data_IF_899165422020
#
_entry.id   IF_899165422020
#
_cell.length_a   1.000
_cell.length_b   1.000
_cell.length_c   1.000
_cell.angle_alpha   90.00
_cell.angle_beta   90.00
_cell.angle_gamma   90.00
#
_symmetry.space_group_name_H-M   'P 1'
#
loop_
_entity.id
_entity.type
_entity.pdbx_description
1 polymer ?
#
# COMPACT_ATOMS: atom_id res chain seq x y z
N UNK A 1 -34.05 10.78 -16.59
CA UNK A 1 -35.10 10.43 -16.34
C UNK A 1 -34.90 8.86 -16.32
N UNK A 2 -35.49 7.99 -15.56
CA UNK A 2 -36.18 7.03 -15.13
C UNK A 2 -36.20 6.70 -13.74
N UNK A 3 -37.51 6.71 -12.61
CA UNK A 3 -38.04 6.71 -11.81
C UNK A 3 -38.08 4.99 -11.68
N UNK A 4 -37.82 4.47 -10.46
CA UNK A 4 -37.91 2.99 -10.28
C UNK A 4 -39.00 3.03 -9.00
N UNK A 5 -40.12 2.78 -9.92
CA UNK A 5 -41.06 2.55 -8.40
C UNK A 5 -40.91 2.13 -7.59
N UNK A 6 -40.64 1.63 -5.94
CA UNK A 6 -41.07 1.27 -4.75
C UNK A 6 -42.48 0.95 -4.51
N UNK A 7 -42.77 -0.35 -5.36
CA UNK A 7 -44.36 -0.48 -5.01
C UNK A 7 -44.53 -1.82 -4.68
N UNK A 8 -44.39 -2.02 -3.28
CA UNK A 8 -44.99 -3.10 -2.50
C UNK A 8 -44.08 -3.28 -0.86
N UNK A 9 -45.55 -2.42 -0.17
CA UNK A 9 -45.85 -2.11 0.82
C UNK A 9 -46.78 -1.60 0.99
N UNK A 10 -48.21 -1.66 0.89
CA UNK A 10 -49.24 -1.28 1.61
C UNK A 10 -50.73 -2.56 1.80
N UNK A 11 -50.15 -3.60 2.25
CA UNK A 11 -51.40 -4.56 2.36
C UNK A 11 -50.80 -5.39 4.16
N UNK A 12 -51.06 -4.59 4.93
CA UNK A 12 -51.40 -5.12 6.22
C UNK A 12 -51.71 -4.06 7.47
N UNK A 13 -51.95 -3.04 7.15
CA UNK A 13 -52.15 -1.91 7.73
C UNK A 13 -53.88 -2.29 8.26
N UNK A 14 -53.78 -3.21 9.28
CA UNK A 14 -55.15 -4.65 9.98
C UNK A 14 -54.90 -5.02 11.09
N UNK A 15 -54.41 -4.15 12.08
CA UNK A 15 -54.93 -4.31 13.71
C UNK A 15 -53.94 -4.05 13.98
N UNK A 16 -53.63 -3.03 13.85
CA UNK A 16 -53.04 -1.82 15.33
C UNK A 16 -53.85 -1.87 16.83
N UNK A 17 -54.01 -2.99 17.46
CA UNK A 17 -54.44 -2.04 18.38
C UNK A 17 -53.35 -3.62 19.74
N UNK A 18 -52.67 -2.33 20.76
CA UNK A 18 -51.76 -3.15 22.09
C UNK A 18 -49.95 -3.70 22.08
N UNK A 19 -49.49 -2.39 22.24
CA UNK A 19 -48.34 -2.30 23.23
C UNK A 19 -47.26 -3.37 22.04
N UNK A 20 -46.74 -3.56 21.00
CA UNK A 20 -45.43 -4.12 21.18
C UNK A 20 -44.42 -3.36 20.47
N UNK A 21 -43.64 -2.52 21.80
CA UNK A 21 -42.76 -1.63 21.78
C UNK A 21 -41.57 -2.79 21.89
N UNK A 22 -40.71 -2.32 20.54
CA UNK A 22 -39.91 -3.07 19.86
C UNK A 22 -38.12 -2.95 20.91
N UNK A 23 -38.10 -1.80 21.97
CA UNK A 23 -37.18 -2.43 22.88
C UNK A 23 -37.34 -2.88 24.22
N UNK A 24 -38.62 -3.52 23.77
CA UNK A 24 -39.47 -4.71 25.37
C UNK A 24 -39.11 -5.83 25.40
N UNK A 25 -38.18 -6.43 26.38
CA UNK A 25 -38.06 -8.05 26.64
C UNK A 25 -39.25 -8.75 27.19
N UNK A 26 -40.72 -8.98 26.25
CA UNK A 26 -41.40 -9.19 26.90
C UNK A 26 -41.88 -10.24 25.93
N UNK A 27 -42.02 -11.74 26.46
CA UNK A 27 -42.00 -13.22 25.75
C UNK A 27 -43.55 -13.48 25.36
N UNK A 28 -44.02 -12.83 24.41
CA UNK A 28 -45.89 -12.51 23.89
C UNK A 28 -44.86 -13.62 22.16
N UNK A 29 -45.76 -14.45 22.32
CA UNK A 29 -45.79 -15.45 21.01
C UNK A 29 -45.83 -14.70 19.67
N UNK A 30 -46.80 -13.55 19.99
CA UNK A 30 -47.34 -12.69 18.77
C UNK A 30 -46.04 -11.92 18.44
N UNK A 31 -45.78 -11.37 19.12
CA UNK A 31 -44.20 -10.39 18.96
C UNK A 31 -43.09 -11.17 18.31
N UNK A 32 -42.53 -12.66 18.43
CA UNK A 32 -42.02 -13.54 17.99
C UNK A 32 -41.92 -14.12 16.59
N UNK A 33 -43.25 -14.01 16.34
CA UNK A 33 -44.16 -14.35 14.89
C UNK A 33 -44.14 -13.27 14.07
N UNK A 34 -43.45 -12.06 14.66
CA UNK A 34 -43.18 -10.92 13.83
C UNK A 34 -41.96 -10.60 13.27
N UNK A 35 -41.02 -11.06 14.57
CA UNK A 35 -39.68 -11.36 13.86
C UNK A 35 -39.30 -11.98 13.04
N UNK A 36 -39.68 -13.21 13.18
CA UNK A 36 -39.89 -14.18 12.36
C UNK A 36 -40.25 -14.14 10.95
N UNK A 37 -41.39 -13.70 11.06
CA UNK A 37 -41.72 -12.54 9.85
C UNK A 37 -41.12 -11.64 8.90
N UNK A 38 -40.21 -10.81 9.29
CA UNK A 38 -39.36 -10.02 9.32
C UNK A 38 -37.76 -10.53 8.86
N UNK A 39 -37.54 -12.04 9.84
CA UNK A 39 -36.29 -11.93 9.15
C UNK A 39 -36.35 -13.28 8.06
N UNK A 40 -37.25 -14.19 7.50
CA UNK A 40 -37.66 -15.06 6.80
C UNK A 40 -37.56 -14.05 5.26
N UNK A 41 -38.05 -13.45 5.52
CA UNK A 41 -37.87 -12.67 3.57
C UNK A 41 -36.61 -11.83 3.86
N UNK A 42 -36.50 -11.22 4.51
CA UNK A 42 -34.71 -10.71 4.69
C UNK A 42 -33.38 -11.51 4.57
N UNK A 43 -33.53 -12.59 4.61
CA UNK A 43 -32.97 -13.63 4.81
C UNK A 43 -32.52 -13.85 3.41
N UNK A 44 -33.12 -14.68 2.27
CA UNK A 44 -33.23 -14.74 0.46
C UNK A 44 -32.47 -13.27 0.02
N UNK A 45 -33.17 -12.38 0.71
CA UNK A 45 -32.28 -11.01 -0.39
C UNK A 45 -30.58 -10.89 0.54
N UNK A 46 -30.54 -11.01 1.63
CA UNK A 46 -28.70 -10.71 2.12
C UNK A 46 -28.35 -11.68 1.37
N UNK A 47 -28.70 -13.23 0.88
CA UNK A 47 -27.79 -14.30 0.72
C UNK A 47 -27.60 -14.14 -0.76
N UNK A 48 -28.58 -13.74 -1.37
CA UNK A 48 -29.15 -13.47 -2.98
C UNK A 48 -28.24 -11.79 -2.82
N UNK A 49 -28.01 -11.14 -2.28
CA UNK A 49 -27.05 -10.08 -2.27
C UNK A 49 -25.21 -10.89 -2.10
N UNK A 50 -25.40 -11.04 -1.15
CA UNK A 50 -24.10 -11.88 -1.09
C UNK A 50 -23.36 -12.68 -2.24
N UNK A 51 -24.37 -13.10 -2.73
CA UNK A 51 -23.93 -14.15 -3.75
C UNK A 51 -23.78 -13.81 -5.28
N UNK A 52 -24.53 -12.60 -5.52
CA UNK A 52 -24.11 -11.11 -6.16
C UNK A 52 -23.33 -10.76 -6.26
N UNK A 53 -22.59 -10.02 -5.04
CA UNK A 53 -21.52 -9.44 -4.45
C UNK A 53 -20.42 -10.50 -5.32
N UNK A 54 -20.59 -11.70 -4.17
CA UNK A 54 -19.27 -12.71 -5.13
C UNK A 54 -19.49 -13.35 -6.10
N UNK A 55 -20.54 -12.94 -7.04
CA UNK A 55 -20.16 -13.76 -8.35
C UNK A 55 -19.67 -12.13 -9.25
N UNK A 56 -19.75 -11.08 -8.39
CA UNK A 56 -19.39 -9.73 -9.60
C UNK A 56 -17.80 -9.73 -9.11
N UNK A 57 -17.36 -9.79 -7.81
CA UNK A 57 -16.28 -10.33 -7.33
C UNK A 57 -15.38 -11.00 -8.16
N UNK A 58 -15.87 -12.74 -8.46
CA UNK A 58 -14.95 -13.42 -8.61
C UNK A 58 -15.04 -12.99 -11.02
N UNK A 59 -15.88 -12.93 -11.55
CA UNK A 59 -15.64 -12.00 -12.46
C UNK A 59 -15.01 -11.27 -12.53
N UNK A 60 -14.57 -9.85 -11.80
CA UNK A 60 -13.86 -9.09 -11.76
C UNK A 60 -12.34 -9.56 -11.61
N UNK A 61 -12.05 -10.31 -10.82
CA UNK A 61 -10.66 -11.03 -10.40
C UNK A 61 -10.60 -12.16 -11.89
N UNK A 62 -11.25 -12.65 -12.49
CA UNK A 62 -10.75 -12.88 -13.73
C UNK A 62 -10.28 -12.47 -14.97
N UNK A 63 -11.53 -11.16 -14.88
CA UNK A 63 -11.39 -10.38 -16.12
C UNK A 63 -9.49 -9.46 -15.51
N UNK A 64 -9.14 -9.41 -14.17
CA UNK A 64 -8.23 -8.79 -14.17
C UNK A 64 -7.09 -9.51 -14.93
N UNK A 65 -6.98 -11.22 -14.34
CA UNK A 65 -6.17 -11.88 -14.53
C UNK A 65 -6.28 -12.16 -16.05
N UNK A 66 -7.29 -11.76 -17.22
CA UNK A 66 -7.06 -11.67 -18.33
C UNK A 66 -6.51 -10.75 -19.13
N UNK A 67 -6.29 -9.40 -18.53
CA UNK A 67 -6.15 -8.31 -18.78
C UNK A 67 -4.32 -8.42 -18.51
N UNK A 68 -4.26 -8.75 -17.11
CA UNK A 68 -3.00 -8.60 -16.84
C UNK A 68 -2.13 -9.84 -17.34
N UNK A 69 -2.36 -11.00 -18.04
CA UNK A 69 -1.81 -11.85 -19.11
C UNK A 69 -1.14 -11.30 -20.21
N UNK A 70 -2.69 -10.36 -21.05
CA UNK A 70 -2.40 -9.69 -21.91
C UNK A 70 -1.31 -8.46 -21.71
N UNK A 71 -0.89 -8.13 -20.87
CA UNK A 71 0.46 -7.04 -20.14
C UNK A 71 -0.59 -4.95 -20.67
N UNK A 72 -2.23 -5.35 -19.86
CA UNK A 72 -2.59 -4.31 -19.73
C UNK A 72 -1.86 -3.46 -18.70
N UNK A 73 -1.32 -2.25 -19.39
CA UNK A 73 -0.74 -1.15 -18.89
C UNK A 73 -1.14 -0.87 -17.47
N UNK A 74 -2.84 -0.67 -17.53
CA UNK A 74 -3.47 0.03 -16.13
C UNK A 74 -3.37 -1.14 -15.27
N UNK A 75 -3.47 -2.32 -15.77
CA UNK A 75 -3.66 -3.69 -14.74
C UNK A 75 -2.36 -4.02 -14.06
N UNK A 76 -1.04 -3.81 -15.29
CA UNK A 76 -0.08 -4.08 -14.74
C UNK A 76 0.85 -3.06 -13.69
N UNK A 77 0.29 -2.22 -14.13
CA UNK A 77 0.32 -0.87 -12.71
C UNK A 77 0.13 -1.20 -11.29
N UNK A 78 -1.12 -1.27 -11.79
CA UNK A 78 -2.21 -1.82 -10.10
C UNK A 78 -1.86 -3.23 -9.45
N UNK A 79 -1.42 -4.22 -10.28
CA UNK A 79 -0.91 -5.27 -10.07
C UNK A 79 0.48 -4.90 -9.33
N UNK A 80 1.77 -3.92 -9.46
CA UNK A 80 2.65 -3.75 -8.84
C UNK A 80 2.08 -3.04 -7.75
N UNK A 81 1.25 -2.16 -7.59
CA UNK A 81 1.00 -1.95 -6.25
C UNK A 81 0.56 -2.88 -5.71
N UNK A 82 -0.27 -3.56 -6.02
CA UNK A 82 -1.00 -4.50 -5.04
C UNK A 82 -1.87 -5.63 -6.17
N UNK A 83 -1.35 -6.98 -6.16
CA UNK A 83 -1.96 -7.75 -6.96
C UNK A 83 -3.19 -8.60 -6.18
N UNK A 84 -4.83 -8.15 -7.37
CA UNK A 84 -5.10 -8.82 -6.36
C UNK A 84 -6.68 -10.18 -8.05
N UNK A 85 -6.26 -11.27 -7.31
CA UNK A 85 -6.28 -12.24 -8.25
C UNK A 85 -7.23 -12.92 -7.91
N UNK A 86 -7.85 -14.16 -8.92
CA UNK A 86 -8.59 -15.18 -8.78
C UNK A 86 -8.05 -16.24 -7.35
N UNK A 87 -9.30 -16.42 -6.42
CA UNK A 87 -8.60 -17.16 -5.58
C UNK A 87 -8.60 -18.75 -6.01
N UNK A 88 -8.81 -18.78 -7.24
CA UNK A 88 -8.11 -19.96 -7.44
C UNK A 88 -7.01 -20.33 -8.40
N UNK A 89 -6.29 -19.12 -7.97
CA UNK A 89 -4.89 -19.24 -8.52
C UNK A 89 -3.87 -18.85 -6.79
N UNK A 90 -2.88 -20.36 -7.16
CA UNK A 90 -1.93 -20.11 -6.09
C UNK A 90 -1.49 -18.99 -5.56
N UNK A 91 -0.93 -19.14 -4.06
CA UNK A 91 0.09 -18.00 -3.89
C UNK A 91 1.19 -17.79 -4.63
N UNK A 92 2.04 -18.80 -4.76
CA UNK A 92 2.67 -18.60 -5.85
C UNK A 92 2.69 -18.29 -6.88
N UNK A 93 1.69 -18.51 -7.59
CA UNK A 93 1.04 -17.64 -9.11
C UNK A 93 0.61 -16.45 -9.23
N UNK A 94 0.28 -15.56 -7.97
CA UNK A 94 -0.26 -14.48 -7.45
C UNK A 94 1.16 -13.66 -7.56
N UNK A 95 2.03 -14.26 -6.47
CA UNK A 95 3.51 -13.50 -6.11
C UNK A 95 4.36 -13.54 -7.63
N UNK A 96 4.44 -14.50 -8.22
CA UNK A 96 4.80 -14.33 -9.31
C UNK A 96 4.26 -13.47 -10.51
N UNK A 97 2.82 -12.95 -10.44
CA UNK A 97 2.32 -11.75 -11.18
C UNK A 97 2.70 -11.00 -10.99
N UNK A 98 2.81 -10.17 -9.25
CA UNK A 98 3.58 -9.00 -8.78
C UNK A 98 4.48 -9.43 -9.49
N UNK A 99 5.43 -10.00 -9.36
CA UNK A 99 7.18 -9.93 -9.71
C UNK A 99 6.98 -9.44 -10.85
N UNK A 100 6.87 -10.05 -11.75
CA UNK A 100 6.61 -9.92 -13.45
C UNK A 100 5.60 -8.66 -13.52
N UNK A 101 4.41 -7.92 -12.54
CA UNK A 101 4.28 -6.47 -13.22
C UNK A 101 5.25 -5.57 -12.58
N UNK A 102 6.09 -5.85 -11.55
CA UNK A 102 6.84 -5.30 -11.08
C UNK A 102 8.25 -4.86 -12.32
N UNK A 103 8.68 -5.56 -12.96
CA UNK A 103 9.68 -5.89 -14.06
C UNK A 103 9.00 -4.95 -15.02
N UNK A 104 8.01 -5.35 -15.59
CA UNK A 104 7.02 -4.51 -16.67
C UNK A 104 7.42 -3.41 -16.41
N UNK A 105 6.96 -2.29 -15.53
CA UNK A 105 6.58 -1.23 -14.70
C UNK A 105 8.19 -0.78 -14.92
N UNK A 106 9.21 -1.44 -14.49
CA UNK A 106 10.48 -0.66 -14.64
C UNK A 106 10.87 -1.08 -15.99
N UNK A 107 10.48 -1.79 -16.28
CA UNK A 107 10.75 -1.79 -18.10
C UNK A 107 10.12 -0.43 -18.63
N UNK A 108 9.31 -0.18 -18.70
CA UNK A 108 8.43 0.95 -19.25
C UNK A 108 8.92 2.15 -19.12
N UNK A 109 9.27 2.49 -18.07
CA UNK A 109 8.66 3.64 -17.35
C UNK A 109 10.22 4.32 -16.49
N UNK A 110 10.88 3.05 -16.46
CA UNK A 110 12.41 3.59 -15.71
C UNK A 110 13.12 4.77 -15.88
N UNK A 111 13.25 4.92 -17.25
CA UNK A 111 13.87 6.05 -17.71
C UNK A 111 13.33 7.65 -17.83
N UNK A 112 12.45 7.76 -18.09
CA UNK A 112 11.52 8.84 -17.92
C UNK A 112 10.46 8.53 -17.59
N UNK A 113 9.86 8.61 -16.47
CA UNK A 113 8.79 8.61 -15.77
C UNK A 113 7.63 9.77 -15.91
N UNK A 114 6.55 9.58 -16.37
CA UNK A 114 5.19 10.42 -16.50
C UNK A 114 5.27 10.89 -14.87
N UNK A 115 4.96 12.31 -14.15
CA UNK A 115 4.52 12.20 -13.05
C UNK A 115 3.34 11.14 -12.22
N UNK A 116 2.10 10.60 -13.60
CA UNK A 116 1.39 9.70 -12.92
C UNK A 116 1.82 8.01 -12.79
N UNK A 117 3.06 7.96 -13.10
CA UNK A 117 3.69 6.49 -13.49
C UNK A 117 4.61 6.72 -11.93
N UNK A 118 5.09 7.83 -11.44
CA UNK A 118 5.92 7.94 -10.52
C UNK A 118 6.00 6.96 -9.08
N UNK A 119 5.26 7.36 -8.67
CA UNK A 119 4.48 6.51 -7.32
C UNK A 119 4.30 5.36 -7.49
N UNK A 120 3.95 4.76 -8.62
CA UNK A 120 4.18 2.93 -9.19
C UNK A 120 5.82 2.84 -9.18
N UNK A 121 6.14 3.42 -9.69
CA UNK A 121 7.58 3.21 -10.18
C UNK A 121 8.69 2.94 -8.96
N UNK A 122 8.35 4.20 -7.65
CA UNK A 122 8.98 4.40 -7.27
C UNK A 122 8.63 3.07 -5.97
N UNK A 123 7.73 2.66 -6.08
CA UNK A 123 7.12 1.45 -5.25
C UNK A 123 8.10 0.22 -5.82
N UNK A 124 7.74 -0.02 -6.68
CA UNK A 124 8.41 -1.41 -7.66
C UNK A 124 9.80 -1.46 -7.79
N UNK A 125 10.53 -0.18 -7.77
CA UNK A 125 12.24 0.01 -7.47
C UNK A 125 12.42 -0.38 -6.20
N UNK A 126 11.77 0.12 -4.99
CA UNK A 126 11.34 -0.19 -3.45
C UNK A 126 11.32 -1.83 -3.36
N UNK A 127 10.79 -2.23 -3.97
CA UNK A 127 10.44 -3.66 -3.98
C UNK A 127 11.92 -4.70 -4.32
N UNK A 128 12.41 -3.86 -5.40
CA UNK A 128 13.51 -4.57 -6.13
C UNK A 128 14.93 -4.57 -5.10
N UNK A 129 14.59 -3.27 -4.71
CA UNK A 129 16.08 -3.28 -3.88
C UNK A 129 15.55 -3.70 -2.59
N UNK A 130 14.74 -3.99 -1.77
CA UNK A 130 14.78 -4.87 -0.62
C UNK A 130 14.75 -6.41 -0.85
N UNK A 131 14.05 -7.43 -2.01
CA UNK A 131 14.13 -8.17 -2.61
C UNK A 131 16.08 -8.45 -2.31
N UNK A 132 16.87 -7.75 -3.17
CA UNK A 132 18.10 -7.94 -3.29
C UNK A 132 19.38 -7.43 -1.84
N UNK A 133 18.23 -7.19 -0.84
CA UNK A 133 19.19 -6.18 -0.20
C UNK A 133 20.45 -7.01 0.90
N UNK A 134 19.72 -8.30 1.22
CA UNK A 134 20.37 -9.89 1.32
C UNK A 134 20.87 -10.45 0.58
N UNK A 135 21.10 -10.65 -0.59
CA UNK A 135 21.49 -11.70 -1.38
C UNK A 135 22.83 -10.85 -2.75
N UNK A 136 22.40 -9.61 -2.85
CA UNK A 136 23.14 -8.60 -3.72
C UNK A 136 23.02 -7.37 -3.65
N UNK A 137 23.68 -6.76 -2.48
CA UNK A 137 23.42 -5.53 -1.82
C UNK A 137 24.09 -3.94 -2.83
N UNK A 138 24.59 -4.62 -3.59
CA UNK A 138 25.39 -3.18 -4.73
C UNK A 138 23.81 -3.26 -5.37
N UNK A 139 23.30 -3.82 -6.50
CA UNK A 139 22.48 -3.70 -7.10
C UNK A 139 21.11 -3.59 -6.48
N UNK A 140 21.06 -4.28 -5.03
CA UNK A 140 19.87 -3.21 -3.73
C UNK A 140 19.95 -1.73 -3.42
N UNK A 141 21.03 -1.19 -3.58
CA UNK A 141 21.46 0.07 -2.76
C UNK A 141 20.86 0.77 -4.38
N UNK A 142 21.24 0.46 -5.72
CA UNK A 142 21.19 1.51 -6.76
C UNK A 142 19.51 1.50 -7.04
N UNK A 143 18.76 0.28 -7.25
CA UNK A 143 17.13 0.34 -7.00
C UNK A 143 16.73 1.35 -5.81
N UNK A 144 17.44 1.19 -4.73
CA UNK A 144 16.55 2.04 -3.45
C UNK A 144 16.90 3.41 -3.69
N UNK A 145 18.22 3.64 -4.44
CA UNK A 145 18.59 4.61 -4.83
C UNK A 145 17.59 5.67 -5.71
N UNK A 146 17.13 4.59 -6.87
CA UNK A 146 16.00 5.35 -7.66
C UNK A 146 14.90 5.54 -6.86
N UNK A 147 14.42 5.02 -6.22
CA UNK A 147 13.19 4.92 -5.45
C UNK A 147 12.91 6.14 -4.81
N UNK A 148 14.87 5.93 -4.04
CA UNK A 148 14.51 7.74 -3.17
C UNK A 148 14.71 8.86 -4.07
N UNK A 149 15.04 8.56 -5.44
CA UNK A 149 15.03 9.77 -6.38
C UNK A 149 13.78 10.21 -6.84
N UNK A 150 12.80 9.29 -6.80
CA UNK A 150 11.51 9.28 -7.16
C UNK A 150 10.61 10.20 -5.98
N UNK A 151 10.96 9.55 -4.61
CA UNK A 151 10.23 10.00 -3.60
C UNK A 151 10.93 11.69 -3.51
N UNK A 152 11.80 12.05 -3.93
CA UNK A 152 12.12 13.15 -4.03
C UNK A 152 11.86 14.53 -5.11
N UNK A 153 11.07 13.77 -6.13
CA UNK A 153 11.09 14.67 -7.10
C UNK A 153 10.30 15.77 -6.72
N UNK A 154 10.12 16.57 -7.45
CA UNK A 154 9.25 17.63 -7.33
C UNK A 154 7.52 17.52 -7.63
N UNK A 155 7.35 16.76 -9.09
CA UNK A 155 6.46 16.06 -9.66
C UNK A 155 5.68 14.94 -8.72
N UNK A 156 6.16 14.26 -7.97
CA UNK A 156 5.79 13.52 -7.01
C UNK A 156 4.64 13.80 -6.46
N UNK A 157 4.28 15.28 -5.98
CA UNK A 157 3.60 15.67 -5.09
C UNK A 157 2.13 15.81 -6.00
N UNK A 158 2.79 16.47 -7.12
CA UNK A 158 1.59 16.69 -8.46
C UNK A 158 0.68 15.38 -8.49
N UNK A 159 1.56 13.94 -8.55
CA UNK A 159 0.84 12.98 -9.18
C UNK A 159 -0.01 12.39 -7.78
N UNK A 160 0.20 12.42 -6.40
CA UNK A 160 -0.59 11.74 -5.06
C UNK A 160 -1.60 12.79 -5.02
N UNK A 161 -1.67 14.04 -5.70
CA UNK A 161 -2.93 14.54 -5.86
C UNK A 161 -3.99 14.75 -6.30
N UNK A 162 -3.97 13.67 -7.03
CA UNK A 162 -4.43 12.85 -8.47
C UNK A 162 -5.80 12.20 -7.50
N UNK A 163 -6.79 12.48 -8.74
CA UNK A 163 -7.77 11.54 -7.91
C UNK A 163 -7.74 10.04 -7.89
N UNK A 164 -7.13 9.48 -8.72
CA UNK A 164 -6.32 8.37 -8.79
C UNK A 164 -5.59 7.61 -7.86
N UNK A 165 -4.94 8.05 -7.15
CA UNK A 165 -4.30 7.79 -5.67
C UNK A 165 -4.57 8.68 -4.94
N UNK A 166 -5.59 9.79 -4.66
CA UNK A 166 -6.45 10.48 -3.37
C UNK A 166 -7.25 9.63 -2.90
N UNK A 167 -7.71 8.76 -3.80
CA UNK A 167 -8.60 7.99 -3.74
C UNK A 167 -9.30 7.03 -2.38
N UNK A 168 -7.87 6.22 -2.01
CA UNK A 168 -8.56 4.84 -0.83
C UNK A 168 -7.40 4.67 -0.21
N UNK A 169 -6.69 3.89 -1.04
CA UNK A 169 -5.34 3.02 -0.45
C UNK A 169 -3.66 3.42 -0.80
N UNK A 170 -3.88 3.69 -1.59
CA UNK A 170 -2.24 4.38 -2.36
C UNK A 170 -2.58 5.79 -2.09
N UNK A 171 -2.71 6.63 -1.04
CA UNK A 171 -2.65 8.10 -0.40
C UNK A 171 -1.26 8.47 -0.33
N UNK A 172 -0.76 9.56 0.26
CA UNK A 172 0.37 10.17 0.22
C UNK A 172 0.97 9.82 1.69
N UNK A 173 -0.43 9.32 2.36
CA UNK A 173 0.30 8.30 3.54
C UNK A 173 0.95 6.77 3.74
N UNK A 174 0.50 6.37 2.24
CA UNK A 174 0.82 5.08 2.24
C UNK A 174 2.11 5.30 1.24
N UNK A 175 2.87 6.49 0.32
CA UNK A 175 3.88 6.49 -0.26
C UNK A 175 4.78 7.24 0.88
N UNK A 176 4.49 7.57 2.23
CA UNK A 176 5.37 8.60 2.68
C UNK A 176 6.02 7.07 3.43
N UNK A 177 4.72 6.04 4.08
CA UNK A 177 5.47 4.87 4.49
C UNK A 177 6.51 4.30 3.91
N UNK A 178 6.51 4.13 2.56
CA UNK A 178 7.38 3.44 1.15
C UNK A 178 8.35 4.34 1.41
N UNK A 179 8.58 5.63 1.44
CA UNK A 179 9.91 6.78 1.37
C UNK A 179 10.52 6.29 2.98
N UNK A 180 10.02 6.50 3.30
CA UNK A 180 10.54 5.48 5.13
C UNK A 180 11.31 4.48 5.02
N UNK A 181 10.56 3.13 4.58
CA UNK A 181 11.47 1.94 4.40
C UNK A 181 12.09 1.91 3.35
N UNK A 182 12.43 2.90 1.91
CA UNK A 182 13.57 2.92 0.88
C UNK A 182 14.90 3.38 2.38
N UNK A 183 14.24 4.36 2.86
CA UNK A 183 15.65 4.93 3.63
C UNK A 183 16.19 3.94 4.89
N UNK A 184 15.52 3.28 5.48
CA UNK A 184 15.50 2.27 6.37
C UNK A 184 16.25 1.12 6.07
N UNK A 185 16.04 0.88 4.77
CA UNK A 185 16.77 -0.27 3.61
C UNK A 185 18.22 0.29 3.37
N UNK A 186 18.20 1.63 3.13
CA UNK A 186 19.55 2.21 2.44
C UNK A 186 20.63 2.59 3.97
N UNK A 187 20.06 2.42 5.50
CA UNK A 187 21.00 2.72 6.50
C UNK A 187 21.07 1.77 7.05
N UNK A 188 20.26 0.50 6.59
CA UNK A 188 20.63 -0.26 6.83
C UNK A 188 21.95 -1.72 5.98
N UNK A 189 22.29 -1.36 4.66
CA UNK A 189 22.58 -1.54 3.82
C UNK A 189 23.87 -0.44 4.21
N UNK A 190 23.94 0.93 4.43
CA UNK A 190 24.94 1.21 4.98
C UNK A 190 25.85 0.82 5.85
N UNK A 191 25.27 0.51 6.96
CA UNK A 191 25.58 0.33 8.31
C UNK A 191 26.00 -1.26 8.18
N UNK A 192 25.56 -2.06 7.48
CA UNK A 192 26.47 -3.82 7.28
C UNK A 192 27.78 -3.42 6.30
N UNK A 193 27.73 -2.62 5.53
CA UNK A 193 28.69 -2.47 4.33
C UNK A 193 27.87 -3.39 3.53
N UNK A 194 28.75 -2.69 1.94
CA UNK A 194 28.31 -3.74 1.10
C UNK A 194 30.35 -3.67 0.13
N UNK A 195 30.01 -4.54 -1.08
CA UNK A 195 31.16 -5.12 -1.64
C UNK A 195 32.13 -3.41 -2.35
N UNK A 196 32.59 -3.80 -1.85
CA UNK A 196 33.45 -2.06 -2.47
C UNK A 196 33.21 -1.12 -1.00
N UNK A 197 32.42 -1.31 -0.51
CA UNK A 197 32.44 -0.02 0.64
C UNK A 197 32.10 -0.42 1.71
N UNK A 198 33.40 0.22 2.75
CA UNK A 198 33.62 -0.54 4.43
C UNK A 198 31.70 -0.26 5.15
N UNK A 199 31.38 -0.81 5.94
CA UNK A 199 30.11 -0.78 6.70
C UNK A 199 30.52 0.42 7.82
N UNK A 200 29.57 1.09 7.89
CA UNK A 200 29.48 2.80 8.49
C UNK A 200 28.73 2.70 9.52
N UNK A 201 29.36 1.55 10.89
CA UNK A 201 28.48 1.44 11.87
C UNK A 201 28.27 2.56 12.78
N UNK A 202 28.70 4.03 12.70
CA UNK A 202 28.52 4.96 13.53
C UNK A 202 27.03 5.70 12.63
N UNK A 203 26.66 5.62 11.24
CA UNK A 203 25.06 5.81 11.13
C UNK A 203 24.09 5.45 11.85
N UNK A 204 23.95 4.20 12.47
CA UNK A 204 23.06 4.01 13.89
C UNK A 204 23.34 4.14 15.33
N UNK A 205 24.49 4.65 15.56
CA UNK A 205 24.76 4.65 16.39
C UNK A 205 25.40 5.77 17.17
N UNK A 206 26.16 6.84 16.40
CA UNK A 206 26.25 8.22 16.77
C UNK A 206 25.62 9.26 15.98
N UNK A 207 25.18 8.88 15.06
CA UNK A 207 24.78 10.21 14.22
C UNK A 207 24.00 8.97 13.04
N UNK A 208 22.69 9.78 12.86
CA UNK A 208 21.53 9.39 11.84
C UNK A 208 21.27 10.38 11.39
N UNK A 209 21.11 10.18 9.54
CA UNK A 209 20.90 11.22 8.89
C UNK A 209 20.59 10.02 7.66
N UNK A 210 19.95 11.15 6.69
CA UNK A 210 19.12 10.20 5.35
C UNK A 210 20.61 9.85 4.57
N UNK A 211 20.17 8.57 3.50
CA UNK A 211 21.19 8.18 3.54
C UNK A 211 21.24 8.33 1.42
N UNK A 212 19.85 8.72 1.11
CA UNK A 212 19.66 9.02 -0.07
C UNK A 212 18.45 10.52 0.20
N UNK A 213 18.11 11.55 -1.41
CA UNK A 213 17.37 12.61 -1.20
C UNK A 213 16.00 11.53 -0.96
N UNK A 214 15.02 12.00 -0.13
CA UNK A 214 13.44 12.29 0.66
C UNK A 214 12.58 13.34 0.17
N UNK A 215 11.70 12.89 0.41
CA UNK A 215 10.45 13.74 -0.01
C UNK A 215 10.44 15.47 0.62
N UNK A 216 10.27 16.26 -0.32
CA UNK A 216 10.65 17.74 0.36
C UNK A 216 9.77 18.42 1.09
N UNK A 217 8.37 17.41 1.39
CA UNK A 217 7.31 17.62 2.09
C UNK A 217 8.27 17.62 3.82
N UNK A 218 8.92 16.36 3.81
CA UNK A 218 9.37 16.04 5.23
C UNK A 218 10.37 17.29 5.60
N UNK A 219 11.42 17.75 4.76
CA UNK A 219 12.11 18.43 4.69
C UNK A 219 11.83 20.09 4.83
N UNK A 220 10.48 20.40 5.05
CA UNK A 220 9.85 21.44 5.41
C UNK A 220 9.15 21.04 7.15
N UNK A 221 8.63 20.33 6.98
CA UNK A 221 8.32 19.94 8.41
C UNK A 221 8.16 18.66 8.76
N UNK A 222 8.91 18.52 10.03
CA UNK A 222 8.90 17.17 10.54
C UNK A 222 10.39 16.14 10.01
N UNK A 223 10.88 16.64 9.43
CA UNK A 223 12.27 16.26 8.92
C UNK A 223 12.87 15.18 10.46
N UNK A 224 13.09 15.98 11.36
CA UNK A 224 13.76 15.95 12.86
C UNK A 224 13.08 14.14 13.11
N UNK A 225 11.59 14.14 13.18
CA UNK A 225 10.84 13.03 13.29
C UNK A 225 10.63 11.75 12.37
N UNK A 226 10.73 12.16 11.10
CA UNK A 226 10.92 10.86 10.12
C UNK A 226 12.02 10.52 10.50
N UNK A 227 13.13 11.21 10.55
CA UNK A 227 14.30 10.50 10.24
C UNK A 227 14.73 9.93 11.96
N UNK A 228 14.12 10.19 13.41
CA UNK A 228 13.98 9.59 14.20
C UNK A 228 13.19 8.06 14.38
N UNK A 229 12.26 7.96 13.20
CA UNK A 229 11.36 7.38 12.90
C UNK A 229 12.53 6.28 12.37
N UNK A 230 13.00 6.16 11.28
CA UNK A 230 13.44 5.83 10.24
C UNK A 230 14.97 5.03 10.83
N UNK A 231 15.57 6.08 11.67
CA UNK A 231 16.66 5.49 12.70
C UNK A 231 16.27 4.11 13.49
N UNK A 232 15.15 4.34 14.09
CA UNK A 232 14.84 3.61 15.15
C UNK A 232 14.23 2.51 14.80
N UNK A 233 13.86 2.51 13.39
CA UNK A 233 13.19 0.78 12.25
C UNK A 233 14.60 0.33 12.03
N UNK A 234 15.65 1.07 11.49
CA UNK A 234 16.84 0.43 10.69
C UNK A 234 17.78 -0.44 12.37
N UNK A 235 17.38 0.27 13.44
CA UNK A 235 18.26 -0.19 14.25
C UNK A 235 17.64 -1.65 14.76
N UNK A 236 16.41 -1.43 14.80
CA UNK A 236 15.41 -2.69 15.36
C UNK A 236 15.64 -3.87 14.30
N UNK A 237 15.79 -3.33 13.11
CA UNK A 237 15.86 -4.36 12.21
C UNK A 237 17.65 -4.94 12.01
N UNK A 238 18.32 -4.30 12.61
CA UNK A 238 19.55 -4.67 13.35
C UNK A 238 20.01 -5.99 14.06
N UNK A 239 19.33 -4.79 15.57
CA UNK A 239 19.28 -5.64 16.68
C UNK A 239 18.01 -6.26 17.02
N UNK A 240 17.11 -6.76 16.43
CA UNK A 240 16.19 -7.04 16.77
C UNK A 240 15.66 -7.05 18.39
N UNK A 241 15.68 -5.45 18.53
CA UNK A 241 15.23 -4.64 19.70
C UNK A 241 15.47 -2.99 19.29
N UNK A 242 13.78 -2.32 20.02
CA UNK A 242 13.96 -1.03 19.80
C UNK A 242 15.16 -0.48 20.49
N UNK A 243 15.70 0.88 19.77
CA UNK A 243 16.70 0.85 20.23
C UNK A 243 16.71 1.70 21.74
N UNK A 244 17.87 0.99 22.18
CA UNK A 244 17.94 1.69 23.82
C UNK A 244 17.72 2.97 24.03
N UNK A 245 17.04 3.54 24.75
CA UNK A 245 16.58 5.01 24.79
C UNK A 245 17.81 6.12 24.57
N UNK A 246 17.42 6.59 23.44
CA UNK A 246 18.60 7.65 22.56
C UNK A 246 18.84 7.21 21.40
N UNK A 247 17.21 7.99 20.56
CA UNK A 247 17.68 7.89 19.10
C UNK A 247 19.22 8.63 18.75
N UNK A 248 20.12 8.31 17.55
CA UNK A 248 21.13 8.60 17.45
C UNK A 248 20.94 9.88 16.84
N UNK A 249 21.56 11.27 17.41
CA UNK A 249 22.25 12.53 17.48
C UNK A 249 21.14 12.30 15.98
N UNK A 250 20.64 13.28 15.49
CA UNK A 250 19.74 13.45 14.05
C UNK A 250 20.66 14.62 13.30
N UNK A 251 21.34 14.31 12.28
CA UNK A 251 22.11 15.57 11.38
C UNK A 251 21.39 15.61 10.29
N UNK A 252 21.61 17.02 9.98
CA UNK A 252 20.24 17.81 9.10
C UNK A 252 21.38 17.35 7.94
N UNK A 253 20.71 16.84 6.85
CA UNK A 253 21.54 16.63 5.45
C UNK A 253 21.34 15.31 4.96
N UNK A 254 21.67 15.13 4.06
CA UNK A 254 21.87 13.80 3.11
C UNK A 254 23.20 13.24 3.07
N UNK A 255 23.40 12.12 3.77
CA UNK A 255 24.90 11.27 3.92
C UNK A 255 25.19 11.27 2.05
N UNK A 256 25.34 10.84 1.53
CA UNK A 256 25.50 10.21 -0.01
C UNK A 256 24.06 10.93 -1.21
N UNK A 257 24.11 11.93 -1.33
CA UNK A 257 23.33 12.42 -2.44
C UNK A 257 23.13 12.35 -3.56
N UNK A 258 24.02 11.59 -4.39
CA UNK A 258 24.65 11.42 -5.27
C UNK A 258 25.54 10.09 -5.55
N UNK A 259 24.81 9.42 -6.48
CA UNK A 259 25.13 8.48 -7.43
C UNK A 259 24.92 8.71 -8.85
N UNK A 260 25.25 10.01 -9.45
CA UNK A 260 24.74 10.47 -10.94
C UNK A 260 26.21 10.07 -10.99
N UNK A 261 26.45 8.98 -12.27
CA UNK A 261 27.36 8.34 -12.80
C UNK A 261 28.14 7.04 -12.23
N UNK A 262 27.76 5.93 -12.59
CA UNK A 262 28.18 5.36 -12.55
C UNK A 262 27.88 4.52 -14.02
N UNK A 263 28.22 5.34 -15.38
CA UNK A 263 28.94 5.05 -16.33
C UNK A 263 29.99 4.38 -16.94
N UNK A 264 30.23 3.23 -16.47
CA UNK A 264 31.29 2.31 -17.03
C UNK A 264 30.81 1.42 -18.14
#
# INVERSE_FOLDING_TARGET
MRWIAVASGLWLAGCASQNCNILSTSHSFGCKAMYVALAVPALPVALASNAMDNHRDRKRKEETWRLLQANDPATVAHCALGCYLPEKLGKEQDFAAFERSVELVIAWWGEHPEPAQMPVLMKAYAYKGAKLADTDPVPAEVFLRKAAALAADPRMTKALDSFEYSAYVYNQGYYDDVAESIQVSLIVLRYRGIPGRAPAPEVLKDRCQAIAAWPPAWMTSGADYHLELICGLAYSRVFDKWSPTGTPAVVKGVLDPVMAGAEH
#
